data_IF_424338550015
#
_entry.id   IF_424338550015
#
_cell.length_a   1.000
_cell.length_b   1.000
_cell.length_c   1.000
_cell.angle_alpha   90.00
_cell.angle_beta   90.00
_cell.angle_gamma   90.00
#
_symmetry.space_group_name_H-M   'P 1'
#
loop_
_entity.id
_entity.type
_entity.pdbx_description
1 polymer ?
#
# COMPACT_ATOMS: atom_id res chain seq x y z
N UNK A 1 -30.83 -30.63 -24.81
CA UNK A 1 -29.99 -30.85 -24.25
C UNK A 1 -29.51 -30.06 -23.31
N UNK A 2 -29.99 -30.18 -21.88
CA UNK A 2 -29.77 -29.65 -20.54
C UNK A 2 -28.26 -30.11 -20.27
N UNK A 3 -27.32 -28.78 -20.12
CA UNK A 3 -25.88 -28.84 -19.69
C UNK A 3 -26.11 -28.64 -18.10
N UNK A 4 -26.08 -29.74 -17.23
CA UNK A 4 -26.01 -29.51 -16.10
C UNK A 4 -25.08 -29.19 -15.70
N UNK A 5 -24.89 -28.11 -15.05
CA UNK A 5 -23.68 -27.46 -14.30
C UNK A 5 -24.35 -27.76 -12.58
N UNK A 6 -23.10 -28.97 -12.52
CA UNK A 6 -23.02 -29.51 -10.96
C UNK A 6 -22.00 -28.78 -10.58
N UNK A 7 -22.31 -27.66 -9.44
CA UNK A 7 -21.33 -27.39 -8.81
C UNK A 7 -20.44 -28.01 -7.86
N UNK A 8 -19.45 -28.53 -7.96
CA UNK A 8 -18.52 -29.23 -6.95
C UNK A 8 -19.32 -28.91 -5.08
N UNK A 9 -20.01 -30.05 -4.62
CA UNK A 9 -20.54 -30.32 -3.77
C UNK A 9 -19.30 -29.57 -2.72
N UNK A 10 -20.14 -28.72 -2.10
CA UNK A 10 -19.51 -28.07 -0.84
C UNK A 10 -18.45 -28.99 -0.09
N UNK A 11 -18.52 -30.17 0.16
CA UNK A 11 -18.41 -31.52 0.86
C UNK A 11 -17.15 -31.63 -0.01
N UNK A 12 -16.91 -31.79 -1.57
CA UNK A 12 -16.13 -32.13 -2.19
C UNK A 12 -14.97 -30.93 -2.42
N UNK A 13 -15.08 -29.85 -2.29
CA UNK A 13 -14.14 -28.77 -2.04
C UNK A 13 -13.38 -28.71 -0.64
N UNK A 14 -14.16 -29.02 0.06
CA UNK A 14 -13.25 -29.13 1.07
C UNK A 14 -12.28 -30.43 1.42
N UNK A 15 -12.91 -31.38 0.96
CA UNK A 15 -12.14 -32.63 0.32
C UNK A 15 -10.92 -32.26 0.30
N UNK A 16 -10.88 -31.81 -1.62
CA UNK A 16 -10.00 -31.34 -2.32
C UNK A 16 -9.42 -30.37 -1.13
N UNK A 17 -9.52 -29.27 -0.84
CA UNK A 17 -8.45 -28.26 0.25
C UNK A 17 -7.93 -29.21 0.64
N UNK A 18 -8.11 -29.70 1.80
CA UNK A 18 -7.71 -30.67 2.64
C UNK A 18 -6.53 -31.82 2.50
N UNK A 19 -6.67 -32.24 1.35
CA UNK A 19 -5.67 -33.13 0.76
C UNK A 19 -4.66 -32.52 -0.07
N UNK A 20 -4.77 -30.88 -0.68
CA UNK A 20 -3.82 -30.47 -1.59
C UNK A 20 -2.89 -29.48 -0.75
N UNK A 21 -3.57 -29.11 0.72
CA UNK A 21 -2.35 -28.45 1.36
C UNK A 21 -2.37 -28.88 2.59
N UNK A 22 -1.45 -29.60 3.10
CA UNK A 22 -1.39 -30.30 4.61
C UNK A 22 -1.71 -28.90 5.47
N UNK A 23 -1.85 -29.87 6.63
CA UNK A 23 -1.91 -28.81 7.48
C UNK A 23 -1.52 -27.47 8.42
N UNK A 24 0.29 -28.06 7.99
CA UNK A 24 1.05 -26.91 8.16
C UNK A 24 1.05 -25.69 6.86
N UNK A 25 0.61 -26.26 5.98
CA UNK A 25 0.54 -25.03 4.96
C UNK A 25 -0.78 -23.99 5.34
N UNK A 26 -1.21 -24.52 5.50
CA UNK A 26 -3.14 -23.98 6.14
C UNK A 26 -3.28 -23.09 7.72
N UNK A 27 -2.01 -23.44 7.98
CA UNK A 27 -1.58 -22.47 9.19
C UNK A 27 -0.69 -21.54 8.71
N UNK A 28 -0.11 -21.80 7.92
CA UNK A 28 1.07 -20.55 7.26
C UNK A 28 0.17 -20.00 6.69
N UNK A 29 -0.72 -19.84 6.03
CA UNK A 29 -1.52 -18.84 5.21
C UNK A 29 -2.27 -18.59 6.17
N UNK A 30 -3.14 -19.43 7.52
CA UNK A 30 -3.68 -18.30 8.22
C UNK A 30 -2.63 -17.50 8.92
N UNK A 31 -1.84 -17.59 9.08
CA UNK A 31 -0.31 -16.79 9.56
C UNK A 31 -0.06 -15.01 8.88
N UNK A 32 -0.19 -15.81 7.52
CA UNK A 32 0.10 -14.61 6.23
C UNK A 32 -1.38 -13.87 6.27
N UNK A 33 -2.09 -14.30 7.11
CA UNK A 33 -3.23 -14.02 6.71
C UNK A 33 -3.59 -12.61 7.95
N UNK A 34 -2.44 -12.82 8.54
CA UNK A 34 -2.79 -11.96 10.04
C UNK A 34 -3.63 -12.28 11.37
N UNK A 35 -4.10 -13.64 11.09
CA UNK A 35 -4.54 -14.37 12.23
C UNK A 35 -4.42 -15.03 12.91
N UNK A 36 -2.61 -14.97 13.41
CA UNK A 36 -1.68 -15.65 13.76
C UNK A 36 -1.44 -15.01 15.60
N UNK A 37 -1.71 -13.32 15.32
CA UNK A 37 -1.15 -12.46 16.58
C UNK A 37 -2.32 -12.26 17.48
N UNK A 38 -3.15 -12.92 17.77
CA UNK A 38 -4.14 -12.26 18.66
C UNK A 38 -3.67 -13.24 19.69
N UNK A 39 -3.16 -14.06 20.02
CA UNK A 39 -3.33 -14.53 21.35
C UNK A 39 -2.05 -14.45 22.79
N UNK A 40 -1.82 -13.61 22.43
CA UNK A 40 -0.92 -12.79 23.78
C UNK A 40 -1.62 -11.27 24.56
N UNK A 41 -2.62 -11.55 25.35
CA UNK A 41 -3.17 -9.89 25.86
C UNK A 41 -4.49 -10.01 26.36
N UNK A 42 -5.02 -10.86 27.22
CA UNK A 42 -5.99 -10.57 28.48
C UNK A 42 -6.07 -11.72 29.30
N UNK A 43 -5.52 -11.57 30.29
CA UNK A 43 -5.32 -12.62 31.95
C UNK A 43 -4.80 -11.02 32.21
N UNK A 44 -5.73 -11.18 32.87
CA UNK A 44 -5.94 -10.01 34.93
C UNK A 44 -5.49 -11.23 35.57
N UNK A 45 -4.24 -11.09 36.03
CA UNK A 45 -4.06 -11.10 37.37
C UNK A 45 -3.15 -10.26 38.11
N UNK A 46 -3.18 -9.84 39.16
CA UNK A 46 -2.73 -8.86 39.74
C UNK A 46 -1.72 -9.36 40.76
N UNK A 47 -0.40 -9.36 40.26
CA UNK A 47 0.80 -9.43 40.72
C UNK A 47 1.69 -8.47 41.25
N UNK A 48 2.49 -8.11 42.58
CA UNK A 48 2.95 -6.89 42.87
C UNK A 48 4.46 -6.72 42.18
N UNK A 49 4.61 -5.07 41.88
CA UNK A 49 6.28 -4.62 41.85
C UNK A 49 7.26 -5.40 41.77
N UNK A 50 7.76 -5.38 40.45
CA UNK A 50 8.83 -5.75 40.11
C UNK A 50 9.39 -4.68 38.85
N UNK A 51 9.56 -3.60 39.13
CA UNK A 51 10.06 -2.98 37.56
C UNK A 51 11.43 -3.09 36.91
N UNK A 52 11.30 -4.24 36.20
CA UNK A 52 12.24 -4.06 34.73
C UNK A 52 12.26 -3.93 33.59
N UNK A 53 11.93 -2.15 33.52
CA UNK A 53 12.06 -1.44 32.19
C UNK A 53 12.37 -2.27 30.92
N UNK A 54 11.79 -3.28 30.38
CA UNK A 54 12.19 -3.76 28.86
C UNK A 54 12.22 -2.94 28.40
N UNK A 55 13.04 -2.10 27.95
CA UNK A 55 13.26 -1.50 26.13
C UNK A 55 12.59 -2.24 25.34
N UNK A 56 11.73 -1.30 24.39
CA UNK A 56 11.73 -2.23 23.09
C UNK A 56 13.05 -2.60 22.77
N UNK A 57 12.98 -3.78 21.90
CA UNK A 57 14.22 -4.32 20.98
C UNK A 57 14.50 -3.24 20.51
N UNK A 58 15.94 -3.01 19.75
CA UNK A 58 16.19 -1.93 18.88
C UNK A 58 15.49 -2.38 17.56
N UNK A 59 15.54 -1.65 17.04
CA UNK A 59 14.88 -1.77 15.25
C UNK A 59 16.35 -2.55 14.55
N UNK A 60 15.81 -3.24 14.08
CA UNK A 60 16.46 -4.34 13.32
C UNK A 60 18.02 -3.38 12.50
N UNK A 61 18.95 -3.93 12.67
CA UNK A 61 19.72 -3.15 11.43
C UNK A 61 19.67 -3.09 10.12
N UNK A 62 19.17 -1.75 9.47
CA UNK A 62 19.06 -1.58 7.68
C UNK A 62 19.96 -2.88 7.14
N UNK A 63 19.96 -3.53 5.95
CA UNK A 63 20.49 -4.03 5.46
C UNK A 63 22.01 -3.31 5.12
N UNK A 64 23.16 -3.94 4.71
CA UNK A 64 23.89 -3.43 4.77
C UNK A 64 24.03 -2.49 2.97
N UNK A 65 24.10 -0.99 3.20
CA UNK A 65 24.11 -0.75 1.40
C UNK A 65 22.75 0.19 1.07
N UNK A 66 21.72 0.50 2.53
CA UNK A 66 20.21 0.35 2.38
C UNK A 66 20.08 2.14 3.00
N UNK A 67 21.67 2.22 3.95
CA UNK A 67 20.95 3.33 5.20
C UNK A 67 21.30 4.84 4.02
N UNK A 68 19.79 5.75 4.86
CA UNK A 68 20.23 7.52 4.53
C UNK A 68 21.93 7.56 4.93
N UNK A 69 22.24 8.68 4.00
CA UNK A 69 23.37 9.21 4.09
C UNK A 69 22.92 10.37 5.26
N UNK A 70 23.55 9.88 6.61
CA UNK A 70 23.53 11.26 7.87
C UNK A 70 24.34 11.89 7.89
N UNK A 71 24.12 12.94 8.77
CA UNK A 71 25.31 14.08 8.98
C UNK A 71 26.83 13.29 9.62
N UNK A 72 27.66 13.28 9.02
CA UNK A 72 29.07 12.72 9.56
C UNK A 72 29.16 11.14 8.82
N UNK A 73 28.51 11.08 7.97
CA UNK A 73 29.07 9.64 7.70
C UNK A 73 29.86 9.86 6.76
N UNK A 74 30.40 11.34 6.25
CA UNK A 74 31.20 11.57 5.43
C UNK A 74 32.36 12.96 5.93
N UNK A 75 33.77 13.17 5.64
CA UNK A 75 33.87 14.13 6.06
C UNK A 75 33.19 15.25 5.20
N UNK A 76 33.69 16.36 6.44
CA UNK A 76 32.61 17.85 5.50
C UNK A 76 34.10 18.03 4.33
N UNK A 77 33.41 18.80 3.01
CA UNK A 77 34.02 19.42 2.20
C UNK A 77 35.18 17.90 1.19
N UNK A 78 34.77 16.80 1.42
CA UNK A 78 35.05 15.56 0.63
C UNK A 78 34.75 15.77 -0.64
N UNK A 79 34.13 16.72 -1.42
CA UNK A 79 33.90 17.03 -2.96
C UNK A 79 34.69 18.91 -2.71
N UNK A 80 35.04 19.36 -1.92
CA UNK A 80 36.03 20.80 -2.08
C UNK A 80 37.24 20.44 -3.46
N UNK A 81 36.82 21.60 -4.15
CA UNK A 81 37.42 21.67 -5.73
C UNK A 81 36.85 20.24 -7.26
N UNK A 82 35.59 19.71 -6.74
CA UNK A 82 35.34 18.40 -7.88
C UNK A 82 34.22 19.59 -7.74
N UNK A 83 34.09 19.06 -9.31
CA UNK A 83 32.65 19.26 -9.97
C UNK A 83 31.82 18.18 -10.39
N UNK A 84 30.57 17.76 -10.41
CA UNK A 84 29.27 16.85 -10.73
C UNK A 84 28.82 16.98 -11.86
N UNK A 85 28.51 16.17 -13.04
CA UNK A 85 27.33 17.13 -14.11
C UNK A 85 26.42 15.98 -13.93
N UNK A 86 25.25 16.10 -13.21
CA UNK A 86 23.97 15.59 -12.99
C UNK A 86 22.58 15.75 -14.29
N UNK A 87 22.60 14.41 -14.87
CA UNK A 87 21.55 14.39 -16.19
C UNK A 87 20.46 14.07 -15.33
N UNK A 88 19.58 14.99 -16.07
CA UNK A 88 18.12 14.98 -15.32
C UNK A 88 18.09 15.37 -13.93
N UNK A 89 16.87 16.66 -14.07
CA UNK A 89 16.44 17.44 -12.35
C UNK A 89 15.32 16.22 -12.43
N UNK A 90 15.18 15.59 -12.87
CA UNK A 90 14.21 14.62 -11.58
C UNK A 90 13.87 14.15 -10.34
N UNK A 91 13.65 13.21 -9.68
CA UNK A 91 13.73 13.71 -7.86
C UNK A 91 15.25 12.99 -7.66
N UNK A 92 15.39 11.98 -8.30
CA UNK A 92 16.86 11.54 -7.95
C UNK A 92 18.11 12.45 -8.42
N UNK A 93 18.17 12.73 -9.46
CA UNK A 93 18.89 13.70 -9.96
C UNK A 93 19.13 15.53 -9.26
N UNK A 94 17.61 15.74 -8.69
CA UNK A 94 17.90 16.60 -7.48
C UNK A 94 18.39 16.72 -5.89
N UNK A 95 17.99 15.43 -5.83
CA UNK A 95 18.95 15.22 -4.68
C UNK A 95 20.14 14.39 -4.65
N UNK A 96 20.65 13.97 -5.48
CA UNK A 96 21.77 13.96 -6.11
C UNK A 96 22.78 15.70 -5.43
N UNK A 97 22.14 16.36 -6.21
CA UNK A 97 22.67 17.95 -6.24
C UNK A 97 22.65 17.86 -5.19
N UNK A 98 21.65 18.08 -4.25
CA UNK A 98 21.34 18.31 -2.75
C UNK A 98 22.86 17.96 -1.57
N UNK A 99 22.27 16.40 -1.98
CA UNK A 99 23.52 15.69 -1.39
C UNK A 99 24.70 15.83 -1.21
N UNK A 100 24.84 16.12 -2.74
CA UNK A 100 26.38 16.46 -3.32
C UNK A 100 27.07 18.00 -2.74
N UNK A 101 26.13 18.53 -2.95
CA UNK A 101 26.35 20.14 -2.28
C UNK A 101 26.65 20.32 -0.86
N UNK A 102 25.93 19.46 -0.16
CA UNK A 102 26.21 19.67 1.18
C UNK A 102 27.81 19.41 1.44
N UNK A 103 28.53 18.17 0.48
CA UNK A 103 29.41 17.89 0.81
C UNK A 103 30.97 18.30 0.16
N UNK A 104 30.29 19.56 -0.40
CA UNK A 104 31.16 20.28 -0.86
C UNK A 104 31.37 20.75 -2.07
N UNK A 105 30.54 19.39 -3.57
CA UNK A 105 30.74 19.43 -4.63
C UNK A 105 30.14 20.48 -5.10
N UNK A 106 30.68 21.27 -6.15
CA UNK A 106 30.28 22.22 -7.26
C UNK A 106 29.43 21.23 -8.80
N UNK A 107 28.01 21.36 -8.31
CA UNK A 107 26.95 20.41 -8.98
C UNK A 107 26.41 21.31 -10.09
N UNK A 108 26.20 20.68 -11.42
CA UNK A 108 25.85 20.92 -12.22
C UNK A 108 24.69 20.71 -12.71
N UNK A 109 23.02 20.58 -13.41
CA UNK A 109 22.06 19.98 -13.04
C UNK A 109 21.38 20.03 -14.83
N UNK A 110 21.60 19.17 -15.87
CA UNK A 110 21.29 19.66 -16.84
C UNK A 110 19.95 18.57 -17.44
N UNK A 111 18.62 19.42 -17.63
CA UNK A 111 17.34 18.69 -17.84
C UNK A 111 16.88 19.79 -18.93
N UNK A 112 16.70 18.44 -19.58
CA UNK A 112 15.81 18.26 -21.34
C UNK A 112 14.81 19.62 -21.26
N UNK A 113 13.91 19.11 -20.66
CA UNK A 113 12.84 20.22 -20.23
C UNK A 113 12.91 21.29 -19.90
N UNK A 114 11.72 22.20 -19.63
CA UNK A 114 11.80 23.46 -19.21
C UNK A 114 11.08 23.37 -17.84
N UNK A 115 10.84 22.13 -17.47
CA UNK A 115 10.81 21.86 -15.75
C UNK A 115 11.37 21.03 -15.07
N UNK A 116 12.03 20.86 -14.16
CA UNK A 116 11.70 19.64 -12.93
C UNK A 116 10.77 18.96 -12.90
N UNK A 117 11.16 17.34 -11.86
CA UNK A 117 10.26 16.90 -11.28
C UNK A 117 10.37 15.13 -12.16
N UNK A 118 10.70 15.51 -13.33
CA UNK A 118 10.67 14.33 -14.12
C UNK A 118 9.04 13.63 -14.34
N UNK A 119 9.30 12.17 -13.57
CA UNK A 119 7.82 11.00 -13.58
C UNK A 119 7.26 11.47 -12.18
N UNK A 120 7.82 12.67 -11.01
CA UNK A 120 7.45 13.15 -10.33
C UNK A 120 6.39 14.71 -10.67
N UNK A 121 5.53 14.05 -11.63
CA UNK A 121 4.41 15.58 -12.18
C UNK A 121 3.04 15.22 -11.43
N UNK A 122 2.24 16.04 -11.20
CA UNK A 122 0.95 16.20 -10.86
C UNK A 122 0.58 17.26 -11.89
N UNK A 123 -0.89 16.69 -12.74
CA UNK A 123 -1.42 17.16 -13.54
C UNK A 123 -2.73 18.16 -12.76
N UNK A 124 -3.12 19.01 -13.36
CA UNK A 124 -3.97 20.21 -13.08
C UNK A 124 -5.18 20.53 -14.09
N UNK A 125 -6.38 21.24 -14.01
CA UNK A 125 -7.16 21.79 -14.93
C UNK A 125 -6.29 22.78 -15.90
N UNK A 126 -6.19 22.75 -16.88
CA UNK A 126 -5.50 23.60 -17.82
C UNK A 126 -4.31 23.11 -18.31
N UNK A 127 -3.78 22.13 -17.64
CA UNK A 127 -2.47 21.75 -18.35
C UNK A 127 -2.48 21.00 -19.42
N UNK A 128 -1.15 21.50 -20.16
CA UNK A 128 -0.70 20.49 -21.28
C UNK A 128 -0.20 19.41 -21.12
N UNK A 129 -0.53 18.00 -21.97
CA UNK A 129 -0.01 16.81 -22.18
C UNK A 129 0.62 17.15 -23.16
N UNK A 130 2.08 16.85 -23.16
CA UNK A 130 2.93 16.55 -24.68
C UNK A 130 3.12 15.75 -24.66
N UNK A 131 3.26 14.60 -25.52
CA UNK A 131 3.79 13.73 -26.05
C UNK A 131 4.39 13.16 -27.08
N UNK A 132 5.64 12.05 -27.47
CA UNK A 132 5.77 12.30 -28.96
C UNK A 132 5.02 12.08 -29.77
N UNK A 133 3.64 11.69 -29.79
CA UNK A 133 2.96 11.57 -31.13
C UNK A 133 1.73 12.49 -30.52
N UNK A 134 1.15 12.82 -29.80
CA UNK A 134 -0.21 13.56 -29.30
C UNK A 134 0.46 14.73 -28.28
N UNK A 135 -0.70 15.73 -28.34
CA UNK A 135 -0.83 16.65 -26.71
C UNK A 135 -2.58 16.69 -26.99
N UNK A 136 -2.65 16.48 -25.46
CA UNK A 136 -3.76 16.28 -24.90
C UNK A 136 -3.61 18.15 -23.64
N UNK A 137 -5.12 18.44 -23.66
CA UNK A 137 -5.30 19.48 -22.94
C UNK A 137 -6.16 18.67 -21.51
N UNK A 138 -5.74 18.99 -20.17
CA UNK A 138 -6.95 18.63 -19.30
C UNK A 138 -7.55 19.72 -18.96
N UNK A 139 -9.26 19.72 -19.26
CA UNK A 139 -10.27 19.98 -19.52
C UNK A 139 -11.34 19.85 -17.83
N UNK A 140 -10.57 18.77 -17.10
CA UNK A 140 -11.26 19.20 -15.58
C UNK A 140 -11.44 21.10 -14.86
N UNK A 141 -11.96 21.34 -14.25
CA UNK A 141 -12.05 22.09 -13.56
C UNK A 141 -10.42 22.32 -12.80
N UNK A 142 -10.41 23.73 -12.94
CA UNK A 142 -9.31 24.65 -12.51
C UNK A 142 -9.13 24.99 -10.65
N UNK A 143 -9.89 23.98 -10.29
CA UNK A 143 -9.80 24.01 -8.51
C UNK A 143 -8.67 23.56 -8.15
N UNK A 144 -7.67 24.45 -7.38
CA UNK A 144 -6.40 23.50 -7.01
C UNK A 144 -6.00 22.22 -5.83
N UNK A 145 -7.20 21.54 -5.65
CA UNK A 145 -7.65 20.61 -5.12
C UNK A 145 -8.42 19.28 -6.05
N UNK A 146 -8.52 20.14 -7.03
CA UNK A 146 -8.45 19.21 -8.42
C UNK A 146 -7.13 19.00 -8.74
N UNK A 147 -6.73 17.76 -8.86
CA UNK A 147 -6.00 17.23 -9.71
C UNK A 147 -5.44 15.76 -9.45
N UNK A 148 -4.33 15.55 -10.63
CA UNK A 148 -4.02 13.83 -11.13
C UNK A 148 -2.80 14.15 -10.90
N UNK A 149 -2.00 12.69 -10.62
CA UNK A 149 -1.14 12.47 -10.33
C UNK A 149 -0.70 10.64 -11.12
N UNK A 150 0.35 11.08 -12.24
CA UNK A 150 -0.33 10.33 -13.68
C UNK A 150 1.29 9.08 -13.44
N UNK A 151 1.90 9.61 -12.29
CA UNK A 151 3.33 9.04 -11.98
C UNK A 151 3.15 8.13 -10.20
N UNK A 152 3.77 8.65 -9.26
CA UNK A 152 3.74 8.07 -7.90
C UNK A 152 2.65 9.22 -7.42
N UNK A 153 1.63 8.20 -6.90
CA UNK A 153 0.46 8.80 -6.56
C UNK A 153 0.37 8.68 -4.19
N UNK A 154 1.42 7.66 -3.84
CA UNK A 154 1.36 7.77 -2.31
C UNK A 154 2.29 7.62 -2.01
N UNK A 155 2.65 7.32 -0.58
CA UNK A 155 4.06 7.22 -0.16
C UNK A 155 3.65 6.35 1.22
N UNK A 156 3.91 4.70 1.30
CA UNK A 156 4.07 4.19 2.07
C UNK A 156 4.75 4.26 3.42
N UNK A 157 4.09 4.37 4.58
CA UNK A 157 4.70 4.61 6.04
C UNK A 157 6.26 4.13 6.11
N UNK A 158 6.74 3.23 5.33
CA UNK A 158 8.40 2.99 5.83
C UNK A 158 9.46 3.69 4.39
N UNK A 159 8.61 4.02 4.01
CA UNK A 159 9.44 5.15 2.89
C UNK A 159 10.08 6.18 3.75
N UNK A 160 11.17 5.63 4.78
CA UNK A 160 11.67 6.81 5.57
C UNK A 160 12.55 7.77 4.78
N UNK A 161 13.24 7.70 3.88
CA UNK A 161 14.10 8.10 3.32
C UNK A 161 13.38 9.47 2.59
N UNK A 162 12.10 9.32 1.67
CA UNK A 162 11.13 10.39 1.16
C UNK A 162 10.57 10.88 2.34
N UNK A 163 9.98 10.34 3.33
CA UNK A 163 9.33 10.96 4.39
C UNK A 163 10.52 11.84 5.03
N UNK A 164 11.75 12.00 5.56
CA UNK A 164 12.62 12.42 6.16
C UNK A 164 12.64 14.08 5.01
N UNK A 165 12.85 13.73 3.69
CA UNK A 165 13.11 14.77 2.94
C UNK A 165 11.87 15.57 3.13
N UNK A 166 10.48 15.27 2.93
CA UNK A 166 9.27 16.18 3.09
C UNK A 166 9.13 16.59 4.67
N UNK A 167 9.93 16.29 5.68
CA UNK A 167 9.79 16.85 6.88
C UNK A 167 11.17 17.98 7.15
N UNK A 168 12.10 17.74 6.16
CA UNK A 168 13.56 17.90 5.96
C UNK A 168 12.87 19.67 5.47
N UNK A 169 11.96 19.48 4.44
CA UNK A 169 11.46 20.65 3.59
C UNK A 169 10.24 21.37 3.34
N UNK A 170 9.87 20.76 4.51
CA UNK A 170 8.42 21.11 5.07
C UNK A 170 7.30 20.93 4.18
N UNK A 171 6.84 19.68 3.31
CA UNK A 171 6.04 19.24 2.68
C UNK A 171 4.84 19.20 3.60
N UNK A 172 4.03 19.46 3.56
CA UNK A 172 2.88 19.36 4.31
C UNK A 172 2.12 17.83 3.49
N UNK A 173 1.72 16.84 4.92
CA UNK A 173 1.53 15.61 3.86
C UNK A 173 0.29 15.42 4.40
N UNK A 174 -0.35 14.59 4.12
CA UNK A 174 -2.16 14.35 3.97
C UNK A 174 -2.09 12.57 4.20
N UNK A 175 -3.55 12.21 4.50
CA UNK A 175 -3.63 10.72 4.83
C UNK A 175 -4.40 10.51 3.19
N UNK A 176 -3.54 9.66 2.72
CA UNK A 176 -3.90 8.59 1.80
C UNK A 176 -4.15 7.49 1.55
N UNK A 177 -6.14 7.88 1.45
CA UNK A 177 -7.37 6.80 1.49
C UNK A 177 -6.66 5.67 0.14
N UNK A 178 -6.17 4.54 0.11
CA UNK A 178 -5.77 3.54 -0.71
C UNK A 178 -6.75 2.32 -0.20
N UNK A 179 -7.57 1.93 0.56
CA UNK A 179 -8.46 0.90 0.59
C UNK A 179 -9.68 1.50 1.33
N UNK A 180 -10.58 1.94 0.38
CA UNK A 180 -11.85 2.95 0.59
C UNK A 180 -13.07 1.47 1.29
N UNK A 181 -13.21 1.23 2.19
CA UNK A 181 -14.30 0.28 2.47
C UNK A 181 -15.90 0.50 2.24
N UNK A 182 -16.16 1.77 1.60
CA UNK A 182 -17.16 2.20 1.33
C UNK A 182 -16.75 2.30 -0.13
N UNK A 183 -16.08 1.78 -0.94
CA UNK A 183 -15.94 1.68 -2.62
C UNK A 183 -17.23 0.64 -2.88
N UNK A 184 -17.74 1.24 -4.18
CA UNK A 184 -18.60 0.08 -5.01
C UNK A 184 -17.76 -0.40 -5.61
N UNK A 185 -18.05 -2.16 -5.59
CA UNK A 185 -17.25 -2.92 -6.34
C UNK A 185 -18.76 -3.61 -7.59
N UNK A 186 -18.24 -3.62 -8.42
CA UNK A 186 -18.89 -3.95 -9.50
C UNK A 186 -18.32 -5.10 -10.23
N UNK A 187 -19.02 -6.72 -10.76
CA UNK A 187 -18.67 -7.59 -11.47
C UNK A 187 -19.95 -8.10 -12.37
N UNK A 188 -19.48 -7.99 -13.10
CA UNK A 188 -20.89 -9.18 -14.38
C UNK A 188 -21.35 -10.24 -14.41
N UNK A 189 -19.81 -11.14 -13.47
CA UNK A 189 -20.13 -12.28 -13.29
C UNK A 189 -20.61 -12.87 -11.40
N UNK A 190 -21.07 -11.54 -11.43
CA UNK A 190 -21.21 -11.70 -9.57
C UNK A 190 -22.55 -11.03 -9.24
N UNK A 191 -23.22 -10.54 -8.07
CA UNK A 191 -24.27 -10.01 -7.11
C UNK A 191 -25.46 -9.74 -8.40
N UNK A 192 -25.64 -10.56 -9.50
CA UNK A 192 -26.93 -10.36 -10.36
C UNK A 192 -26.60 -9.02 -11.11
N UNK A 193 -24.96 -8.94 -11.51
CA UNK A 193 -24.49 -7.30 -12.01
C UNK A 193 -24.78 -6.16 -11.17
N UNK A 194 -25.09 -6.31 -10.04
CA UNK A 194 -25.50 -5.24 -9.01
C UNK A 194 -24.27 -5.13 -8.13
N UNK A 195 -23.97 -3.64 -8.13
CA UNK A 195 -22.51 -2.76 -7.21
C UNK A 195 -23.06 -3.28 -6.12
N UNK A 196 -21.85 -3.81 -5.15
CA UNK A 196 -21.93 -3.78 -3.90
C UNK A 196 -20.53 -3.31 -3.18
N UNK A 197 -20.70 -2.93 -1.91
CA UNK A 197 -19.87 -2.14 -1.13
C UNK A 197 -18.66 -2.99 -0.37
N UNK A 198 -17.64 -2.53 -0.98
CA UNK A 198 -16.14 -3.05 -0.44
C UNK A 198 -16.21 -3.85 0.87
N UNK A 199 -16.62 -3.20 2.29
CA UNK A 199 -16.54 -3.66 3.75
C UNK A 199 -17.75 -5.23 3.54
N UNK A 200 -18.66 -4.99 2.66
CA UNK A 200 -19.79 -5.84 2.56
C UNK A 200 -19.06 -7.53 1.92
N UNK A 201 -17.77 -7.08 1.48
CA UNK A 201 -17.59 -8.24 0.48
C UNK A 201 -16.72 -8.85 1.33
N UNK A 202 -15.58 -7.69 2.28
CA UNK A 202 -14.53 -8.47 2.97
C UNK A 202 -15.19 -8.98 4.16
N UNK A 203 -16.42 -8.08 4.75
CA UNK A 203 -16.81 -8.92 5.87
C UNK A 203 -17.51 -10.85 5.31
N UNK A 204 -18.10 -10.92 4.56
CA UNK A 204 -19.06 -11.59 4.33
C UNK A 204 -17.90 -12.54 3.83
N UNK A 205 -17.01 -12.48 2.67
CA UNK A 205 -15.75 -13.65 2.61
C UNK A 205 -15.33 -14.50 4.10
N UNK A 206 -15.11 -13.50 4.97
CA UNK A 206 -14.46 -13.54 6.15
C UNK A 206 -15.28 -14.79 6.79
N UNK A 207 -16.20 -14.20 7.16
CA UNK A 207 -17.71 -14.99 7.49
C UNK A 207 -17.49 -16.50 7.57
N UNK A 208 -17.43 -16.76 6.15
CA UNK A 208 -17.92 -17.77 5.01
C UNK A 208 -16.28 -18.67 5.28
N UNK A 209 -15.48 -18.31 5.00
CA UNK A 209 -13.79 -18.62 5.20
C UNK A 209 -13.84 -19.06 6.67
N UNK A 210 -14.61 -18.66 8.33
CA UNK A 210 -14.27 -18.94 9.61
C UNK A 210 -15.85 -19.87 9.97
N UNK A 211 -16.66 -20.02 8.57
CA UNK A 211 -17.53 -21.40 9.12
C UNK A 211 -17.17 -22.22 8.14
N UNK A 212 -16.15 -21.98 7.31
CA UNK A 212 -15.58 -22.99 6.37
C UNK A 212 -15.25 -24.02 7.28
N UNK A 213 -13.98 -23.20 8.02
CA UNK A 213 -12.72 -24.09 8.43
C UNK A 213 -13.04 -24.42 10.21
N UNK A 214 -14.65 -23.78 10.45
CA UNK A 214 -15.13 -24.34 11.85
C UNK A 214 -15.92 -25.39 11.56
N UNK A 215 -16.59 -25.76 10.60
CA UNK A 215 -16.83 -27.19 9.82
C UNK A 215 -15.67 -28.31 9.87
N UNK A 216 -14.57 -27.54 9.48
CA UNK A 216 -13.44 -28.75 9.16
C UNK A 216 -12.86 -29.19 10.73
N UNK A 217 -12.68 -28.36 11.50
CA UNK A 217 -12.42 -28.41 12.23
C UNK A 217 -13.00 -29.54 13.21
N UNK A 218 -14.63 -29.40 13.37
CA UNK A 218 -15.73 -29.82 13.95
C UNK A 218 -16.32 -31.25 13.00
N UNK A 219 -15.50 -31.38 12.12
CA UNK A 219 -15.64 -32.85 11.42
C UNK A 219 -14.33 -33.81 11.44
N UNK A 220 -13.27 -33.42 12.52
CA UNK A 220 -12.36 -34.21 12.31
C UNK A 220 -11.15 -33.76 10.94
N UNK A 221 -11.32 -32.84 10.20
CA UNK A 221 -10.59 -33.34 9.37
C UNK A 221 -9.02 -32.49 9.57
N UNK A 222 -8.76 -32.06 10.77
CA UNK A 222 -7.37 -31.40 11.19
C UNK A 222 -7.30 -32.14 12.32
N UNK A 223 -7.27 -33.37 12.96
CA UNK A 223 -6.93 -33.72 14.23
C UNK A 223 -6.01 -34.72 14.16
N UNK A 224 -5.27 -34.63 13.34
CA UNK A 224 -3.60 -34.95 13.03
C UNK A 224 -2.87 -34.03 13.60
N UNK A 225 -2.84 -32.73 13.45
CA UNK A 225 -2.81 -31.44 13.75
C UNK A 225 -2.77 -30.52 14.95
N UNK A 226 -4.42 -31.04 15.06
CA UNK A 226 -4.60 -30.29 16.05
C UNK A 226 -4.89 -31.30 17.26
N UNK A 227 -4.36 -30.69 18.73
CA UNK A 227 -5.02 -31.45 20.30
C UNK A 227 -5.99 -31.08 20.02
N UNK A 228 -6.91 -31.46 21.40
CA UNK A 228 -8.18 -31.21 21.49
C UNK A 228 -8.17 -29.62 22.12
N UNK A 229 -7.03 -29.29 23.06
CA UNK A 229 -7.13 -28.23 23.21
C UNK A 229 -7.29 -27.29 22.25
N UNK A 230 -6.41 -27.38 21.04
CA UNK A 230 -5.93 -26.25 20.29
C UNK A 230 -7.57 -26.08 18.90
N UNK A 231 -8.23 -27.10 19.07
CA UNK A 231 -9.52 -27.49 18.64
C UNK A 231 -10.58 -26.43 19.20
N UNK A 232 -10.36 -26.50 20.31
CA UNK A 232 -11.29 -25.61 21.13
C UNK A 232 -10.89 -24.31 21.12
N UNK A 233 -9.74 -23.60 20.97
CA UNK A 233 -9.22 -22.40 20.84
C UNK A 233 -8.79 -21.96 19.52
N UNK A 234 -8.86 -22.74 18.36
CA UNK A 234 -9.45 -22.16 16.97
C UNK A 234 -10.59 -22.12 16.85
N UNK A 235 -11.71 -22.87 17.27
CA UNK A 235 -13.00 -22.83 17.12
C UNK A 235 -13.47 -21.10 17.88
N UNK A 236 -13.11 -20.85 18.97
CA UNK A 236 -13.34 -19.62 19.86
C UNK A 236 -12.62 -18.33 19.14
N UNK A 237 -11.86 -18.46 18.50
CA UNK A 237 -11.05 -17.45 17.64
C UNK A 237 -11.74 -17.43 16.30
N UNK A 238 -12.13 -18.44 15.85
CA UNK A 238 -12.84 -18.27 14.36
C UNK A 238 -14.61 -17.59 14.62
N UNK A 239 -14.97 -17.80 16.26
CA UNK A 239 -15.77 -17.33 16.37
C UNK A 239 -16.43 -15.56 15.86
N UNK A 240 -14.86 -15.46 16.88
CA UNK A 240 -14.58 -13.78 16.80
C UNK A 240 -13.90 -13.06 14.94
N UNK A 241 -13.24 -13.92 14.71
CA UNK A 241 -12.88 -13.79 13.46
C UNK A 241 -14.02 -13.97 12.65
N UNK A 242 -15.03 -14.70 12.10
CA UNK A 242 -16.13 -14.44 11.56
C UNK A 242 -17.59 -13.84 11.74
N UNK A 243 -17.62 -13.34 12.85
CA UNK A 243 -18.51 -13.07 13.87
C UNK A 243 -19.74 -13.87 14.13
N UNK A 244 -19.28 -15.79 14.04
CA UNK A 244 -20.08 -16.56 13.84
C UNK A 244 -21.45 -16.36 15.03
N UNK A 245 -21.98 -17.42 15.09
CA UNK A 245 -23.20 -17.47 15.89
C UNK A 245 -22.33 -18.66 16.63
N UNK A 246 -22.91 -19.20 17.54
CA UNK A 246 -23.28 -20.16 18.93
C UNK A 246 -22.78 -21.67 18.36
N UNK A 247 -23.66 -21.83 17.15
CA UNK A 247 -23.12 -22.83 16.26
C UNK A 247 -22.65 -22.85 14.95
N UNK A 248 -21.27 -21.67 15.17
CA UNK A 248 -20.39 -21.82 14.28
C UNK A 248 -20.90 -21.26 12.76
N UNK A 249 -22.40 -20.96 12.57
CA UNK A 249 -22.73 -20.36 11.15
C UNK A 249 -22.77 -18.80 10.75
N UNK A 250 -21.93 -18.60 9.79
CA UNK A 250 -22.66 -17.28 9.73
C UNK A 250 -23.38 -16.65 9.12
N UNK A 251 -24.19 -15.50 9.58
CA UNK A 251 -25.49 -15.47 9.59
C UNK A 251 -25.29 -13.98 8.93
N UNK A 252 -24.15 -12.95 9.02
CA UNK A 252 -24.11 -11.67 8.19
C UNK A 252 -23.29 -11.12 9.57
N UNK A 253 -22.49 -10.28 9.36
CA UNK A 253 -21.62 -9.13 10.33
C UNK A 253 -21.80 -7.71 10.51
N UNK A 254 -22.24 -7.10 11.67
CA UNK A 254 -22.08 -5.42 11.66
C UNK A 254 -20.78 -4.62 10.83
N UNK A 255 -19.45 -5.63 10.78
CA UNK A 255 -18.50 -5.39 9.79
C UNK A 255 -19.08 -4.90 8.59
N UNK A 256 -20.02 -5.66 7.21
CA UNK A 256 -20.59 -5.17 6.73
C UNK A 256 -21.50 -4.10 6.69
N UNK A 257 -22.18 -3.58 7.58
CA UNK A 257 -22.92 -2.39 7.83
C UNK A 257 -24.40 -2.88 7.66
N UNK A 258 -24.95 -1.95 8.15
CA UNK A 258 -26.56 -2.17 8.13
C UNK A 258 -27.35 -1.69 7.05
N UNK A 259 -28.54 -2.00 6.66
CA UNK A 259 -29.34 -1.81 6.10
C UNK A 259 -30.22 -0.59 6.03
N UNK A 260 -30.33 0.81 6.11
CA UNK A 260 -30.83 2.47 6.33
C UNK A 260 -30.07 2.81 7.76
N UNK A 261 -28.74 3.16 7.30
CA UNK A 261 -27.67 3.59 8.19
C UNK A 261 -28.43 5.05 9.00
N UNK A 262 -29.30 5.76 8.57
CA UNK A 262 -29.91 6.70 9.16
C UNK A 262 -30.49 6.47 10.26
N UNK A 263 -31.38 4.84 10.58
CA UNK A 263 -31.94 4.31 11.71
C UNK A 263 -31.08 3.58 12.74
N UNK A 264 -29.46 3.65 12.66
CA UNK A 264 -28.56 2.80 13.58
C UNK A 264 -28.17 4.53 14.37
N UNK A 265 -27.97 3.91 15.23
CA UNK A 265 -27.69 4.53 16.81
C UNK A 265 -27.83 4.40 17.76
N UNK A 266 -27.52 5.08 19.09
CA UNK A 266 -26.92 4.39 20.53
C UNK A 266 -28.66 4.11 21.06
N UNK A 267 -29.49 4.70 20.58
CA UNK A 267 -30.99 3.66 21.02
C UNK A 267 -31.62 2.99 19.81
N UNK A 268 -30.80 2.27 19.03
CA UNK A 268 -31.60 1.22 17.66
C UNK A 268 -31.13 0.45 17.63
N UNK A 269 -30.83 -0.78 17.75
CA UNK A 269 -29.97 -1.79 16.94
C UNK A 269 -30.12 -1.86 15.55
N UNK A 270 -29.14 -1.67 14.98
CA UNK A 270 -29.37 -1.66 13.43
C UNK A 270 -29.59 -3.25 13.30
N UNK A 271 -30.38 -3.88 12.05
CA UNK A 271 -30.69 -5.13 11.67
C UNK A 271 -29.24 -5.25 11.08
N UNK A 272 -28.68 -6.34 10.40
CA UNK A 272 -27.58 -6.92 9.73
C UNK A 272 -27.99 -6.95 8.22
N UNK A 273 -27.28 -7.24 7.38
CA UNK A 273 -27.19 -7.22 6.13
C UNK A 273 -27.09 -8.89 6.29
N UNK A 274 -28.39 -9.39 5.00
CA UNK A 274 -27.89 -10.87 4.82
C UNK A 274 -26.78 -10.79 3.72
N UNK A 275 -25.94 -11.91 3.91
CA UNK A 275 -24.90 -12.49 3.74
C UNK A 275 -24.73 -12.14 2.19
N UNK A 276 -23.70 -11.61 1.32
CA UNK A 276 -23.87 -12.29 0.08
C UNK A 276 -23.57 -13.98 -0.11
N UNK A 277 -24.40 -14.10 -1.10
CA UNK A 277 -24.15 -15.66 -1.69
C UNK A 277 -22.53 -16.40 -2.33
N UNK A 278 -22.28 -17.39 -1.22
CA UNK A 278 -20.64 -17.79 -1.06
C UNK A 278 -20.67 -17.79 -2.70
N UNK A 279 -20.79 -18.50 -3.35
CA UNK A 279 -20.89 -18.73 -4.94
C UNK A 279 -20.88 -17.36 -6.03
N UNK A 280 -21.27 -16.16 -5.70
CA UNK A 280 -21.00 -14.94 -5.90
C UNK A 280 -19.26 -14.59 -5.79
N UNK A 281 -18.96 -14.73 -4.44
CA UNK A 281 -18.14 -14.48 -3.83
C UNK A 281 -16.98 -15.11 -4.37
N UNK A 282 -17.11 -16.26 -4.96
CA UNK A 282 -16.32 -16.65 -5.50
C UNK A 282 -15.80 -16.93 -6.99
N UNK A 283 -16.91 -16.54 -7.48
CA UNK A 283 -16.99 -16.51 -8.94
C UNK A 283 -15.97 -15.77 -9.99
N UNK A 284 -15.20 -14.95 -8.99
CA UNK A 284 -14.51 -13.70 -9.83
C UNK A 284 -12.98 -13.58 -9.20
N UNK A 285 -12.47 -13.96 -10.02
CA UNK A 285 -10.68 -13.63 -9.32
C UNK A 285 -10.15 -12.23 -8.83
N UNK A 286 -10.91 -11.39 -9.28
CA UNK A 286 -11.22 -10.00 -9.23
C UNK A 286 -11.38 -9.21 -7.93
N UNK A 287 -12.54 -10.21 -7.30
CA UNK A 287 -12.85 -10.03 -6.20
C UNK A 287 -11.83 -10.33 -5.19
N UNK A 288 -11.15 -11.80 -5.38
CA UNK A 288 -10.17 -11.75 -4.33
C UNK A 288 -9.00 -11.73 -4.50
N UNK A 289 -8.76 -10.84 -5.32
CA UNK A 289 -7.28 -9.61 -5.35
C UNK A 289 -7.94 -8.24 -4.65
N UNK A 290 -8.72 -8.04 -4.81
CA UNK A 290 -9.53 -7.14 -4.59
C UNK A 290 -9.47 -6.92 -2.57
N UNK A 291 -9.80 -7.91 -1.85
CA UNK A 291 -9.35 -8.61 -0.91
C UNK A 291 -7.75 -8.37 -0.05
N UNK A 292 -7.07 -8.94 -1.17
CA UNK A 292 -5.66 -8.65 -0.57
C UNK A 292 -4.71 -7.63 -1.06
N UNK A 293 -5.42 -6.66 -2.19
CA UNK A 293 -4.78 -5.67 -2.21
C UNK A 293 -4.18 -4.63 -1.38
N UNK A 294 -4.71 -4.60 0.08
CA UNK A 294 -4.22 -3.71 0.68
C UNK A 294 -3.45 -4.55 2.05
N UNK A 295 -3.27 -6.04 1.88
CA UNK A 295 -2.61 -6.59 2.73
C UNK A 295 -0.71 -6.64 2.35
N UNK A 296 -0.65 -6.19 0.76
CA UNK A 296 0.74 -6.28 0.74
C UNK A 296 1.47 -5.13 1.38
N UNK A 297 2.62 -4.96 1.80
CA UNK A 297 3.44 -4.24 2.44
C UNK A 297 3.69 -2.86 1.97
N UNK A 298 3.49 -2.79 0.96
CA UNK A 298 3.30 -1.81 0.14
C UNK A 298 2.51 -0.57 -0.45
N UNK A 299 0.69 -1.33 0.85
CA UNK A 299 -0.35 -0.86 -0.01
C UNK A 299 -0.81 -1.03 1.37
N UNK A 300 -0.79 -1.55 2.41
CA UNK A 300 -0.95 -1.35 3.70
C UNK A 300 -1.31 0.04 4.41
N UNK A 301 -2.23 0.16 5.30
CA UNK A 301 -1.58 1.70 6.28
C UNK A 301 -0.87 1.74 6.97
N UNK A 302 -0.23 2.72 7.47
CA UNK A 302 -0.74 4.17 6.39
C UNK A 302 0.08 4.56 5.38
N UNK A 303 -0.83 5.19 4.57
CA UNK A 303 0.07 5.62 3.22
C UNK A 303 -0.26 7.42 3.28
N UNK A 304 0.34 8.33 3.32
CA UNK A 304 0.55 9.54 2.91
C UNK A 304 0.23 10.35 1.54
N UNK A 305 0.37 11.11 1.20
CA UNK A 305 0.28 11.89 0.00
C UNK A 305 0.66 13.69 0.21
N UNK A 306 1.57 13.87 -0.66
CA UNK A 306 1.29 15.14 -0.09
C UNK A 306 0.12 15.94 -0.61
N UNK A 307 0.10 17.05 0.14
CA UNK A 307 -1.10 18.16 0.35
C UNK A 307 -0.74 18.57 -1.40
N UNK A 308 -1.82 19.14 -2.29
CA UNK A 308 -1.63 19.63 -3.53
C UNK A 308 -0.99 18.79 -4.56
N UNK A 309 -0.85 17.33 -4.64
CA UNK A 309 -0.21 16.69 -5.66
C UNK A 309 0.86 16.42 -4.95
N UNK A 310 1.66 15.32 -5.69
CA UNK A 310 3.08 14.97 -5.65
C UNK A 310 4.27 16.01 -6.48
N UNK A 311 3.89 16.66 -7.26
CA UNK A 311 4.72 17.87 -7.69
C UNK A 311 5.36 18.70 -6.44
N UNK A 312 4.49 18.73 -5.08
CA UNK A 312 5.19 19.42 -4.36
C UNK A 312 6.43 19.21 -3.54
N UNK A 313 6.60 17.69 -3.51
CA UNK A 313 7.93 17.18 -3.36
C UNK A 313 9.18 17.40 -4.80
N UNK A 314 8.94 17.32 -5.80
CA UNK A 314 9.81 18.04 -6.52
C UNK A 314 10.43 19.38 -6.67
N UNK A 315 9.00 20.55 -6.42
CA UNK A 315 9.26 21.69 -6.29
C UNK A 315 10.06 22.36 -5.18
N UNK A 316 9.87 21.20 -3.77
CA UNK A 316 10.82 21.83 -2.52
C UNK A 316 12.31 21.53 -3.28
N UNK A 317 12.48 19.75 -3.54
CA UNK A 317 13.69 19.83 -4.11
C UNK A 317 14.00 21.14 -5.18
N UNK A 318 13.55 21.68 -6.47
CA UNK A 318 13.99 22.29 -7.03
C UNK A 318 14.14 23.45 -6.81
N UNK A 319 13.63 24.12 -5.50
CA UNK A 319 13.60 25.27 -4.46
C UNK A 319 15.06 25.25 -4.14
N UNK A 320 15.95 23.93 -3.69
CA UNK A 320 17.11 24.18 -2.99
C UNK A 320 18.27 24.14 -3.99
N UNK A 321 17.88 23.79 -5.05
CA UNK A 321 18.95 23.07 -5.94
C UNK A 321 18.46 24.32 -7.41
N UNK A 322 18.01 25.11 -7.51
CA UNK A 322 17.45 25.88 -8.38
C UNK A 322 18.61 26.56 -9.46
N UNK A 323 19.54 26.90 -8.71
CA UNK A 323 21.07 27.45 -8.87
C UNK A 323 21.78 26.68 -10.40
N UNK A 324 21.63 25.48 -9.58
CA UNK A 324 22.60 24.56 -10.38
C UNK A 324 21.67 23.85 -10.96
N UNK A 325 20.29 23.73 -11.68
CA UNK A 325 19.92 23.22 -12.68
C UNK A 325 20.12 24.52 -14.29
N UNK A 326 20.03 23.88 -15.24
CA UNK A 326 20.00 24.25 -16.53
C UNK A 326 18.85 23.40 -17.41
N UNK A 327 17.73 24.07 -17.54
CA UNK A 327 16.83 23.80 -18.12
C UNK A 327 16.94 23.99 -19.89
N UNK A 328 16.20 22.99 -20.24
CA UNK A 328 15.87 22.87 -21.88
C UNK A 328 17.33 22.48 -22.52
N UNK A 329 18.55 21.91 -21.59
CA UNK A 329 19.76 20.94 -21.90
C UNK A 329 19.56 19.82 -22.11
N UNK A 330 19.69 19.47 -23.98
CA UNK A 330 18.96 18.52 -24.34
C UNK A 330 20.64 17.66 -24.13
N UNK A 331 21.22 16.53 -23.66
CA UNK A 331 22.33 15.59 -24.19
C UNK A 331 22.52 14.94 -25.15
N UNK A 332 23.36 15.45 -25.77
CA UNK A 332 23.49 14.95 -26.97
C UNK A 332 24.81 13.50 -27.03
N UNK A 333 25.84 13.92 -26.18
CA UNK A 333 26.85 13.37 -25.78
C UNK A 333 27.76 13.04 -24.39
N UNK A 334 28.19 12.18 -24.49
CA UNK A 334 28.95 11.96 -23.18
C UNK A 334 30.45 11.24 -23.50
N UNK A 335 31.78 11.90 -23.63
CA UNK A 335 32.83 11.56 -23.62
C UNK A 335 33.47 11.39 -22.16
N UNK A 336 34.31 10.11 -22.31
CA UNK A 336 35.56 10.18 -21.19
C UNK A 336 36.55 10.53 -21.31
N UNK A 337 37.42 11.23 -20.56
CA UNK A 337 38.55 12.26 -20.82
C UNK A 337 39.72 11.35 -19.71
N UNK A 338 40.38 11.51 -19.41
CA UNK A 338 41.88 11.83 -18.69
C UNK A 338 41.47 11.75 -17.26
N UNK A 339 40.79 13.00 -17.09
CA UNK A 339 40.79 13.27 -15.65
C UNK A 339 39.31 13.62 -15.84
N UNK A 340 37.78 12.81 -16.17
CA UNK A 340 36.39 13.27 -16.02
C UNK A 340 35.78 12.40 -17.13
N UNK A 341 34.90 13.22 -17.20
CA UNK A 341 34.16 13.18 -18.46
C UNK A 341 33.66 14.59 -18.95
N UNK A 342 33.16 14.33 -20.10
CA UNK A 342 32.74 15.79 -21.23
C UNK A 342 31.21 15.35 -21.23
N UNK A 343 30.60 16.66 -21.04
CA UNK A 343 28.94 16.44 -21.62
C UNK A 343 28.80 17.24 -22.66
N UNK A 344 28.28 16.78 -23.63
CA UNK A 344 27.48 17.61 -24.67
C UNK A 344 26.39 17.79 -24.79
N UNK A 345 25.20 19.46 -24.91
CA UNK A 345 24.06 19.15 -24.81
C UNK A 345 23.76 20.29 -25.85
N UNK A 346 22.41 20.47 -26.08
CA UNK A 346 22.29 21.67 -26.99
C UNK A 346 20.95 21.94 -25.83
N UNK A 347 21.08 23.70 -26.01
CA UNK A 347 20.50 24.54 -25.35
C UNK A 347 19.26 25.04 -26.07
N UNK A 348 18.39 25.88 -25.46
CA UNK A 348 17.17 26.64 -26.45
C UNK A 348 17.93 27.56 -27.41
N UNK A 349 19.03 27.69 -27.43
CA UNK A 349 19.71 28.72 -28.37
C UNK A 349 21.11 27.96 -29.38
N UNK A 350 21.18 26.47 -29.43
CA UNK A 350 22.30 25.59 -30.28
C UNK A 350 23.09 25.38 -29.89
#
# INVERSE_FOLDING_TARGET
MSSDKSGIARREFLTSVGRAVGGAAMLRTMAAMGIGTVAAGCGSSSASSGGTTVSPPAPAPAPPGMQSPRPGDWDANVGAGKSVVILGAGIAGMTAAWEMTKLGYSCTVLEATASAGGRNRTIRGGDAVIETDSTQACTFDVDPELYFNPGPARISHHHEFLLGYCREFGVALETFVNDNRAALIHSTSSFSGQPTIARRLHADTRGYIAELLSLAVNQGALDQELTATDRTNILAMLRQFGDLDTSNIYSGSARAGFPGQENTGSRQRGELLSPLQLTDLLADTFLQLRQDFAQGLEQQATMLQPAGGMDQIALAFESRVITDIIYQAEVTEIRKITDGARVIYQDQFG
#
